data_IF_386482707707
#
_entry.id   IF_386482707707
#
_cell.length_a   1.000
_cell.length_b   1.000
_cell.length_c   1.000
_cell.angle_alpha   90.00
_cell.angle_beta   90.00
_cell.angle_gamma   90.00
#
_symmetry.space_group_name_H-M   'P 1'
#
loop_
_entity.id
_entity.type
_entity.pdbx_description
1 polymer ?
#
# COMPACT_ATOMS: atom_id res chain seq x y z
N UNK A 1 33.83 -68.22 -12.54
CA UNK A 1 33.36 -66.92 -13.86
C UNK A 1 31.67 -67.17 -14.04
N UNK A 2 31.44 -65.74 -13.92
CA UNK A 2 31.47 -64.40 -13.45
C UNK A 2 30.18 -64.18 -13.11
N UNK A 3 29.27 -63.70 -11.73
CA UNK A 3 28.10 -63.62 -11.53
C UNK A 3 28.24 -61.97 -10.69
N UNK A 4 28.67 -61.26 -11.04
CA UNK A 4 28.62 -59.50 -10.60
C UNK A 4 27.23 -59.24 -11.40
N UNK A 5 26.70 -58.89 -10.08
CA UNK A 5 25.10 -58.27 -9.90
C UNK A 5 25.87 -56.85 -10.51
N UNK A 6 24.30 -56.60 -11.46
CA UNK A 6 24.36 -55.16 -12.44
C UNK A 6 24.69 -53.81 -11.33
N UNK A 7 26.02 -53.18 -11.14
CA UNK A 7 26.43 -51.47 -10.63
C UNK A 7 24.89 -50.71 -10.42
N UNK A 8 23.98 -51.03 -10.87
CA UNK A 8 22.92 -49.74 -11.47
C UNK A 8 21.77 -49.48 -10.36
N UNK A 9 21.63 -50.99 -9.95
CA UNK A 9 20.65 -50.96 -8.52
C UNK A 9 20.87 -50.04 -7.66
N UNK A 10 22.12 -50.36 -7.23
CA UNK A 10 22.76 -49.51 -5.87
C UNK A 10 22.43 -47.83 -5.98
N UNK A 11 22.76 -46.97 -7.36
CA UNK A 11 22.40 -46.00 -7.18
C UNK A 11 20.90 -45.37 -7.09
N UNK A 12 19.99 -46.16 -8.25
CA UNK A 12 18.68 -45.69 -8.00
C UNK A 12 18.08 -45.46 -6.77
N UNK A 13 18.48 -46.30 -5.63
CA UNK A 13 18.07 -46.64 -4.35
C UNK A 13 18.58 -45.54 -3.38
N UNK A 14 19.66 -44.98 -3.63
CA UNK A 14 20.51 -44.07 -3.23
C UNK A 14 19.87 -42.67 -3.54
N UNK A 15 19.57 -42.53 -5.03
CA UNK A 15 18.59 -41.20 -5.50
C UNK A 15 17.40 -41.73 -5.09
N UNK A 16 16.71 -42.62 -5.03
CA UNK A 16 15.47 -42.13 -4.15
C UNK A 16 14.64 -42.01 -2.95
N UNK A 17 15.55 -42.53 -2.02
CA UNK A 17 16.53 -41.53 -0.53
C UNK A 17 16.89 -40.32 -0.31
N UNK A 18 17.42 -40.07 -1.25
CA UNK A 18 18.01 -38.25 -1.64
C UNK A 18 16.85 -37.33 -1.50
N UNK A 19 16.12 -37.71 -2.81
CA UNK A 19 14.96 -37.23 -3.22
C UNK A 19 13.77 -37.18 -2.23
N UNK A 20 13.45 -38.38 -1.66
CA UNK A 20 12.83 -38.60 -0.13
C UNK A 20 13.15 -37.44 0.75
N UNK A 21 14.09 -37.31 1.05
CA UNK A 21 14.75 -36.97 2.39
C UNK A 21 15.01 -35.22 2.13
N UNK A 22 15.16 -34.61 0.75
CA UNK A 22 14.66 -33.08 0.29
C UNK A 22 13.32 -32.83 0.21
N UNK A 23 12.46 -33.70 -0.03
CA UNK A 23 10.85 -33.92 -0.12
C UNK A 23 10.24 -33.49 1.96
N UNK A 24 11.18 -33.63 2.41
CA UNK A 24 10.77 -33.37 3.70
C UNK A 24 11.67 -32.43 4.59
N UNK A 25 12.42 -32.43 3.73
CA UNK A 25 13.11 -31.30 4.19
C UNK A 25 12.23 -29.78 3.84
N UNK A 26 12.26 -29.77 2.77
CA UNK A 26 11.27 -28.60 1.96
C UNK A 26 10.10 -28.69 2.88
N UNK A 27 8.84 -29.98 3.07
CA UNK A 27 8.02 -29.65 3.88
C UNK A 27 8.09 -29.14 5.11
N UNK A 28 9.41 -29.27 5.81
CA UNK A 28 9.85 -28.97 7.06
C UNK A 28 9.62 -27.39 6.73
N UNK A 29 10.65 -27.11 6.25
CA UNK A 29 10.95 -25.78 5.99
C UNK A 29 9.65 -24.61 5.39
N UNK A 30 8.76 -25.15 4.84
CA UNK A 30 7.64 -24.51 4.39
C UNK A 30 6.76 -24.19 5.77
N UNK A 31 6.26 -25.56 6.29
CA UNK A 31 6.08 -25.69 7.85
C UNK A 31 6.56 -24.60 8.97
N UNK A 32 7.37 -24.35 8.53
CA UNK A 32 8.58 -23.71 9.59
C UNK A 32 7.99 -22.06 9.24
N UNK A 33 8.19 -21.81 8.13
CA UNK A 33 7.81 -20.49 7.56
C UNK A 33 6.29 -20.36 7.91
N UNK A 34 5.44 -21.20 7.57
CA UNK A 34 3.51 -20.49 7.96
C UNK A 34 3.88 -20.88 9.11
N UNK A 35 4.35 -21.39 9.93
CA UNK A 35 4.21 -20.86 11.66
C UNK A 35 4.77 -19.50 11.98
N UNK A 36 5.80 -19.83 11.96
CA UNK A 36 7.05 -18.24 12.18
C UNK A 36 6.85 -16.73 11.62
N UNK A 37 5.58 -16.87 10.45
CA UNK A 37 4.96 -15.80 10.24
C UNK A 37 4.24 -15.01 10.77
N UNK A 38 3.74 -15.00 12.67
CA UNK A 38 2.91 -14.27 13.13
C UNK A 38 3.34 -12.57 13.57
N UNK A 39 3.16 -11.93 12.08
CA UNK A 39 3.01 -10.33 12.50
C UNK A 39 3.07 -9.80 14.05
N UNK A 40 3.69 -9.54 14.73
CA UNK A 40 3.53 -8.63 15.94
C UNK A 40 2.48 -7.88 15.75
N UNK A 41 1.69 -8.33 16.76
CA UNK A 41 0.33 -7.09 16.74
C UNK A 41 0.85 -6.13 17.68
N UNK A 42 0.91 -4.88 17.08
CA UNK A 42 0.99 -3.71 17.72
C UNK A 42 -0.20 -3.52 17.87
N UNK A 43 -0.93 -4.06 18.96
CA UNK A 43 -1.96 -3.49 19.60
C UNK A 43 -1.63 -2.49 20.91
N UNK A 44 -1.08 -1.76 21.00
CA UNK A 44 -0.87 -0.73 22.40
C UNK A 44 -1.66 0.36 21.78
N UNK A 45 -3.27 0.66 22.39
CA UNK A 45 -3.45 1.79 22.53
C UNK A 45 -3.15 3.29 23.43
N UNK A 46 -2.43 4.08 22.66
CA UNK A 46 -1.85 5.14 23.07
C UNK A 46 -3.21 5.84 23.52
N UNK A 47 -3.00 6.13 24.83
CA UNK A 47 -3.59 7.29 25.44
C UNK A 47 -3.68 8.55 25.12
N UNK A 48 -4.29 9.13 24.54
CA UNK A 48 -4.36 10.57 23.90
C UNK A 48 -4.97 11.54 25.07
N UNK A 49 -3.76 11.86 25.84
CA UNK A 49 -4.03 12.95 27.19
C UNK A 49 -4.29 14.39 26.22
N UNK A 50 -5.13 14.68 26.74
CA UNK A 50 -5.29 16.34 25.76
C UNK A 50 -3.92 17.10 26.23
N UNK A 51 -3.03 17.60 25.36
CA UNK A 51 -1.90 18.10 26.00
C UNK A 51 -2.90 19.56 25.49
N UNK A 52 -2.95 20.30 26.22
CA UNK A 52 -3.38 21.80 26.21
C UNK A 52 -2.57 22.65 25.90
N UNK A 53 -1.80 22.12 24.42
CA UNK A 53 -1.25 23.27 23.41
C UNK A 53 -1.80 24.58 23.17
N UNK A 54 -1.45 25.78 24.00
CA UNK A 54 -1.38 27.00 23.68
C UNK A 54 -1.54 27.30 21.88
N UNK A 55 -2.55 27.32 21.36
CA UNK A 55 -2.15 26.84 19.80
C UNK A 55 -2.36 28.78 19.60
N UNK A 56 -0.71 28.71 19.39
CA UNK A 56 -0.18 29.53 18.39
C UNK A 56 -1.08 29.15 17.12
N UNK A 57 -2.43 29.93 16.88
CA UNK A 57 -2.79 29.42 14.92
C UNK A 57 -1.65 29.91 14.33
N UNK A 58 -1.10 28.74 13.50
CA UNK A 58 -0.75 28.41 12.38
C UNK A 58 -0.70 29.74 11.71
N UNK A 59 -0.09 30.60 10.96
CA UNK A 59 -0.57 31.39 10.03
C UNK A 59 -0.97 30.53 8.57
N UNK A 60 -1.65 30.00 8.40
CA UNK A 60 -2.80 29.92 7.49
C UNK A 60 -1.90 30.35 6.06
N UNK A 61 -0.88 30.02 5.59
CA UNK A 61 -0.57 30.67 4.09
C UNK A 61 -1.94 29.86 3.28
N UNK A 62 -2.58 30.76 2.65
CA UNK A 62 -3.75 30.63 2.10
C UNK A 62 -3.31 30.59 0.79
N UNK A 63 -3.58 29.42 -0.01
CA UNK A 63 -3.53 29.28 -1.53
C UNK A 63 -4.59 30.10 -2.40
N UNK A 64 -4.32 30.52 -3.54
CA UNK A 64 -5.42 31.49 -4.27
C UNK A 64 -5.42 30.59 -5.30
N UNK A 65 -6.35 30.30 -6.24
CA UNK A 65 -6.94 29.33 -7.36
C UNK A 65 -7.79 29.65 -8.03
N UNK A 66 -7.36 30.44 -9.80
CA UNK A 66 -8.18 30.64 -10.46
C UNK A 66 -9.32 29.33 -10.64
N UNK A 67 -10.67 28.70 -10.50
CA UNK A 67 -11.38 27.62 -11.32
C UNK A 67 -12.32 28.10 -11.82
N UNK A 68 -12.24 27.95 -13.25
CA UNK A 68 -12.66 28.04 -14.20
C UNK A 68 -12.99 26.49 -15.19
N UNK A 69 -14.13 26.43 -16.23
CA UNK A 69 -14.80 25.92 -17.03
C UNK A 69 -16.42 25.42 -16.28
N UNK A 70 -16.44 24.06 -16.69
CA UNK A 70 -17.77 23.48 -15.86
C UNK A 70 -17.97 23.31 -14.62
N UNK A 71 -18.01 24.57 -13.63
CA UNK A 71 -18.13 24.62 -12.32
C UNK A 71 -19.61 25.56 -11.93
N UNK A 72 -20.33 25.63 -10.72
CA UNK A 72 -21.24 26.06 -10.39
C UNK A 72 -20.70 27.43 -10.46
N UNK A 73 -19.74 28.16 -9.91
CA UNK A 73 -19.36 29.61 -9.41
C UNK A 73 -17.49 29.64 -10.20
N UNK A 74 -17.50 29.76 -11.30
CA UNK A 74 -16.31 30.10 -11.65
C UNK A 74 -15.72 31.00 -11.55
N UNK A 75 -14.08 31.38 -11.10
CA UNK A 75 -13.33 32.36 -10.82
C UNK A 75 -12.33 32.16 -9.32
N UNK A 76 -11.90 33.07 -8.95
CA UNK A 76 -10.73 32.91 -7.72
C UNK A 76 -11.57 32.07 -6.67
N UNK A 77 -11.06 31.04 -6.04
CA UNK A 77 -11.28 30.83 -5.15
C UNK A 77 -9.88 30.54 -4.27
N UNK A 78 -10.29 30.53 -2.83
CA UNK A 78 -9.05 30.45 -1.50
C UNK A 78 -9.29 28.99 -1.33
N UNK A 79 -8.26 28.03 -0.69
CA UNK A 79 -7.68 26.93 -0.05
C UNK A 79 -6.71 26.75 1.10
N UNK A 80 -6.97 26.02 1.95
CA UNK A 80 -5.69 25.67 2.99
C UNK A 80 -4.26 25.10 1.70
N UNK A 81 -3.24 25.50 1.97
CA UNK A 81 -1.97 24.79 1.27
C UNK A 81 -2.37 23.11 1.59
N UNK A 82 -1.17 22.07 0.58
CA UNK A 82 -2.01 21.06 0.45
C UNK A 82 -3.23 20.67 0.20
N UNK A 83 -4.29 21.33 0.19
CA UNK A 83 -5.32 20.95 -0.80
C UNK A 83 -5.41 20.62 -2.27
N UNK A 84 -6.14 19.75 -2.07
CA UNK A 84 -6.25 18.95 -3.67
C UNK A 84 -7.73 19.69 -4.33
N UNK A 85 -6.96 18.95 -5.95
CA UNK A 85 -8.20 19.68 -7.03
C UNK A 85 -9.08 19.42 -6.40
N UNK A 86 -9.75 18.39 -6.14
CA UNK A 86 -11.67 18.43 -5.97
C UNK A 86 -12.20 19.27 -4.81
N UNK A 87 -10.80 19.53 -3.71
CA UNK A 87 -11.43 20.79 -2.96
C UNK A 87 -11.39 22.27 -3.33
N UNK A 88 -10.59 22.71 -4.35
CA UNK A 88 -10.91 23.66 -5.28
C UNK A 88 -11.80 23.76 -6.08
N UNK A 89 -12.92 22.54 -6.55
CA UNK A 89 -13.82 22.09 -7.32
C UNK A 89 -14.71 22.50 -6.57
N UNK A 90 -14.74 21.97 -5.19
CA UNK A 90 -15.89 21.51 -4.21
C UNK A 90 -16.44 23.74 -3.64
N UNK A 91 -15.14 24.25 -3.30
CA UNK A 91 -15.06 25.53 -3.44
C UNK A 91 -16.11 26.65 -4.24
N UNK A 92 -15.50 26.12 -5.80
CA UNK A 92 -16.17 27.03 -6.66
C UNK A 92 -17.52 26.20 -6.94
N UNK A 93 -18.19 25.39 -5.97
CA UNK A 93 -19.85 24.62 -6.04
C UNK A 93 -19.60 23.47 -6.94
N UNK A 94 -18.82 23.19 -7.20
CA UNK A 94 -18.64 21.51 -7.36
C UNK A 94 -19.04 21.77 -9.06
N UNK A 95 -18.87 20.33 -10.01
CA UNK A 95 -19.13 20.14 -11.15
C UNK A 95 -20.12 20.48 -11.48
N UNK A 96 -20.48 20.80 -12.72
CA UNK A 96 -22.01 21.64 -12.86
C UNK A 96 -22.05 20.16 -14.19
N UNK A 97 -23.22 19.55 -14.51
CA UNK A 97 -23.49 18.81 -15.83
C UNK A 97 -22.83 17.40 -15.06
N UNK A 98 -21.72 17.01 -16.43
CA UNK A 98 -21.05 15.51 -16.71
C UNK A 98 -19.71 16.04 -17.55
N UNK A 99 -19.00 17.12 -17.11
CA UNK A 99 -17.75 16.88 -17.88
C UNK A 99 -16.69 16.11 -17.73
N UNK A 100 -16.11 15.54 -18.80
CA UNK A 100 -15.00 14.35 -18.55
C UNK A 100 -13.81 14.73 -17.75
N UNK A 101 -14.11 13.99 -16.79
CA UNK A 101 -12.80 14.36 -15.46
C UNK A 101 -11.84 13.06 -15.69
N UNK A 102 -12.06 12.63 -16.47
CA UNK A 102 -10.71 11.65 -16.56
C UNK A 102 -9.14 11.77 -17.04
N UNK A 103 -9.17 12.43 -17.58
CA UNK A 103 -7.96 13.20 -17.28
C UNK A 103 -7.28 14.11 -16.28
N UNK A 104 -8.65 14.32 -15.33
CA UNK A 104 -7.86 15.45 -14.10
C UNK A 104 -7.69 14.44 -12.81
N UNK A 105 -6.58 14.16 -12.42
CA UNK A 105 -6.39 14.30 -11.45
C UNK A 105 -6.93 15.03 -10.17
N UNK A 106 -8.04 14.60 -9.39
CA UNK A 106 -9.17 15.29 -8.79
C UNK A 106 -8.12 14.93 -7.10
N UNK A 107 -6.77 14.02 -7.26
CA UNK A 107 -6.42 14.11 -6.02
C UNK A 107 -5.32 14.60 -5.71
N UNK A 108 -4.78 15.30 -6.85
CA UNK A 108 -3.61 15.88 -7.16
C UNK A 108 -3.45 17.03 -6.06
N UNK A 109 -2.60 17.04 -5.35
CA UNK A 109 -1.94 18.35 -4.31
C UNK A 109 -1.95 19.54 -5.13
N UNK A 110 -2.17 20.61 -4.39
CA UNK A 110 -2.34 21.98 -4.91
C UNK A 110 -1.14 22.50 -4.03
N UNK A 111 -0.62 24.00 -4.28
CA UNK A 111 1.46 23.96 -4.22
C UNK A 111 1.43 25.12 -4.49
#
# INVERSE_FOLDING_TARGET
DDASPPRHALLRDRHLAIVGIAGVAVLVLVGWWVLAGRPERIDEPVAIAPSSESATAPVVDELVVDVVGAVARPGIVTVPPGSRVHEAIEAAGGLVGQPDTTSLNMARELT
#
